data_IF_274921705269
#
_entry.id   IF_274921705269
#
_cell.length_a   1.000
_cell.length_b   1.000
_cell.length_c   1.000
_cell.angle_alpha   90.00
_cell.angle_beta   90.00
_cell.angle_gamma   90.00
#
_symmetry.space_group_name_H-M   'P 1'
#
loop_
_entity.id
_entity.type
_entity.pdbx_description
1 polymer ?
#
# COMPACT_ATOMS: atom_id res chain seq x y z
N UNK A 1 -9.82 2.56 -3.81
CA UNK A 1 -11.24 3.11 -4.15
C UNK A 1 -11.65 3.04 -2.60
N UNK A 2 -12.04 4.09 -2.00
CA UNK A 2 -12.26 4.88 -0.25
C UNK A 2 -12.16 3.91 0.77
N UNK A 3 -10.29 3.85 0.83
CA UNK A 3 -9.22 3.50 1.54
C UNK A 3 -9.37 1.89 1.36
N UNK A 4 -10.04 1.23 0.30
CA UNK A 4 -10.13 -0.27 0.19
C UNK A 4 -9.43 -0.52 -1.62
N UNK A 5 -8.32 -1.74 -1.06
CA UNK A 5 -7.43 -2.28 -2.61
C UNK A 5 -8.23 -3.36 -3.51
N UNK A 6 -8.59 -2.35 -4.52
CA UNK A 6 -9.35 -2.85 -5.75
C UNK A 6 -8.28 -3.29 -6.79
N UNK A 7 -8.68 -4.31 -7.26
CA UNK A 7 -8.01 -4.50 -8.84
C UNK A 7 -8.69 -3.48 -9.78
N UNK A 8 -8.38 -2.61 -10.50
CA UNK A 8 -8.37 -1.89 -11.65
C UNK A 8 -8.92 -2.23 -12.93
N UNK A 9 -8.33 -3.44 -13.32
CA UNK A 9 -8.19 -4.31 -14.43
C UNK A 9 -9.43 -4.94 -14.27
N UNK A 10 -10.28 -5.08 -13.42
CA UNK A 10 -11.99 -5.65 -13.47
C UNK A 10 -13.43 -4.78 -13.11
N UNK A 11 -12.24 -3.82 -12.22
CA UNK A 11 -13.35 -2.72 -12.03
C UNK A 11 -13.93 -1.40 -13.19
N UNK A 12 -15.26 -1.79 -13.22
CA UNK A 12 -15.84 -0.80 -14.39
C UNK A 12 -15.85 0.89 -13.94
N UNK A 13 -15.19 1.47 -14.82
CA UNK A 13 -15.61 3.14 -14.51
C UNK A 13 -17.03 3.33 -13.98
N UNK A 14 -17.95 2.93 -14.12
CA UNK A 14 -19.73 3.28 -13.44
C UNK A 14 -19.43 2.85 -12.43
N UNK A 15 -18.68 1.67 -11.69
CA UNK A 15 -18.75 1.57 -10.79
C UNK A 15 -18.15 2.64 -9.12
N UNK A 16 -17.53 3.25 -10.24
CA UNK A 16 -16.51 4.34 -9.05
C UNK A 16 -16.92 5.51 -9.34
N UNK A 17 -18.09 6.09 -9.89
CA UNK A 17 -18.95 7.35 -9.90
C UNK A 17 -18.75 7.80 -8.95
N UNK A 18 -18.44 8.93 -8.29
CA UNK A 18 -18.63 10.03 -6.70
C UNK A 18 -17.87 9.11 -5.83
N UNK A 19 -16.94 8.43 -5.88
CA UNK A 19 -15.80 7.62 -5.22
C UNK A 19 -14.51 7.93 -5.00
N UNK A 20 -14.46 7.81 -4.14
CA UNK A 20 -12.55 8.73 -3.72
C UNK A 20 -11.59 7.72 -4.31
N UNK A 21 -10.71 8.05 -5.13
CA UNK A 21 -9.49 7.14 -6.01
C UNK A 21 -8.31 7.55 -5.65
N UNK A 22 -7.55 6.64 -5.12
CA UNK A 22 -5.93 7.16 -4.38
C UNK A 22 -5.37 6.34 -5.42
N UNK A 23 -4.28 6.41 -5.99
CA UNK A 23 -3.16 5.91 -6.73
C UNK A 23 -2.13 6.07 -6.17
N UNK A 24 -0.94 4.85 -7.03
CA UNK A 24 0.52 4.80 -5.69
C UNK A 24 1.07 6.34 -5.94
N UNK A 25 0.52 7.18 -7.16
CA UNK A 25 1.39 8.37 -7.14
C UNK A 25 0.76 9.44 -6.17
N UNK A 26 -0.74 9.41 -5.55
CA UNK A 26 -1.13 9.99 -4.61
C UNK A 26 -0.94 9.76 -3.38
N UNK A 27 -0.51 8.24 -2.97
CA UNK A 27 -0.43 7.08 -1.96
C UNK A 27 -0.11 8.43 -0.83
N UNK A 28 0.85 8.92 -0.85
CA UNK A 28 1.83 10.12 0.32
C UNK A 28 1.03 10.90 0.39
N UNK A 29 0.19 11.42 -0.27
CA UNK A 29 -0.47 12.71 0.06
C UNK A 29 -1.78 12.46 0.50
N UNK A 30 -2.21 11.30 0.22
CA UNK A 30 -3.52 10.77 0.90
C UNK A 30 -3.48 10.33 2.49
N UNK A 31 -2.34 9.91 2.49
CA UNK A 31 -1.98 9.12 4.12
C UNK A 31 -1.69 10.24 4.44
N UNK A 32 -0.85 11.38 4.57
CA UNK A 32 -0.63 12.60 4.85
C UNK A 32 -1.48 13.80 5.46
N UNK A 33 -2.04 13.81 4.50
CA UNK A 33 -3.42 14.11 4.49
C UNK A 33 -4.65 13.92 5.91
N UNK A 34 -4.25 12.21 5.60
CA UNK A 34 -5.32 11.85 6.96
C UNK A 34 -4.90 12.18 8.15
N UNK A 35 -3.63 12.05 8.37
CA UNK A 35 -3.29 12.54 9.51
C UNK A 35 -2.71 13.64 10.68
N UNK A 36 -2.94 14.56 9.20
CA UNK A 36 -2.36 16.01 9.78
C UNK A 36 -3.99 17.43 9.35
N UNK A 37 -5.03 16.56 9.05
CA UNK A 37 -6.13 17.05 9.40
C UNK A 37 -6.36 18.20 8.04
N UNK A 38 -5.23 18.33 6.82
CA UNK A 38 -5.49 19.74 5.89
C UNK A 38 -4.12 19.17 5.05
N UNK A 39 -4.82 19.65 3.66
CA UNK A 39 -4.26 19.39 2.26
C UNK A 39 -2.95 19.90 2.31
N UNK A 40 -1.90 20.81 3.29
CA UNK A 40 -1.02 21.72 3.38
C UNK A 40 0.26 21.71 4.11
N UNK A 41 0.53 20.34 4.28
CA UNK A 41 2.06 20.77 5.15
C UNK A 41 3.10 19.96 4.44
N UNK A 42 3.93 21.27 4.44
CA UNK A 42 4.78 21.35 3.65
C UNK A 42 6.19 20.55 4.54
N UNK A 43 5.88 19.90 5.48
CA UNK A 43 6.74 19.19 6.38
C UNK A 43 6.26 17.77 6.18
N UNK A 44 4.97 17.21 5.47
CA UNK A 44 4.73 15.90 5.40
C UNK A 44 5.54 14.85 4.62
N UNK A 45 6.09 14.20 5.08
CA UNK A 45 7.14 13.05 4.49
C UNK A 45 6.72 12.99 2.71
N UNK A 46 7.17 13.20 2.11
CA UNK A 46 7.38 12.42 0.49
C UNK A 46 6.61 11.07 0.07
N UNK A 47 6.73 10.56 1.18
CA UNK A 47 6.69 8.64 1.23
C UNK A 47 6.01 8.72 2.32
N UNK A 48 5.50 7.08 2.23
CA UNK A 48 4.51 6.68 3.17
C UNK A 48 5.79 6.00 4.27
N UNK A 49 4.88 5.31 5.54
CA UNK A 49 5.79 4.59 5.84
C UNK A 49 6.20 3.10 5.26
N UNK A 50 4.89 2.27 4.44
CA UNK A 50 5.41 1.56 3.32
C UNK A 50 6.33 1.42 2.67
N UNK A 51 6.07 2.81 1.68
CA UNK A 51 6.98 2.98 1.09
C UNK A 51 8.76 3.03 1.55
N UNK A 52 9.00 3.49 2.40
CA UNK A 52 10.27 3.41 3.32
C UNK A 52 10.31 2.26 3.80
N UNK A 53 9.64 1.29 4.20
CA UNK A 53 9.92 -0.18 4.83
C UNK A 53 10.65 -0.89 3.37
N UNK A 54 9.80 -0.27 2.17
CA UNK A 54 10.27 -1.48 0.70
C UNK A 54 11.40 -0.72 0.35
N UNK A 55 12.18 0.64 0.58
CA UNK A 55 13.36 0.71 0.78
C UNK A 55 14.30 0.12 1.54
N UNK A 56 14.88 0.22 2.72
CA UNK A 56 15.10 -0.18 3.27
C UNK A 56 15.22 -1.50 3.63
N UNK A 57 14.21 -2.50 2.99
CA UNK A 57 14.28 -4.04 2.99
C UNK A 57 14.94 -4.73 2.29
N UNK A 58 14.99 -3.34 0.36
CA UNK A 58 15.25 -3.72 -0.42
C UNK A 58 14.00 -4.55 -1.67
N UNK A 59 13.40 -4.37 -0.91
CA UNK A 59 12.00 -5.19 -1.71
C UNK A 59 11.78 -5.65 -3.18
N UNK A 60 12.19 -4.41 -4.20
CA UNK A 60 11.88 -4.98 -5.27
C UNK A 60 13.20 -4.84 -5.63
N UNK A 61 12.70 -6.26 -7.48
CA UNK A 61 13.86 -6.10 -7.98
C UNK A 61 13.53 -5.52 -9.43
N UNK A 62 12.34 -6.31 -9.93
CA UNK A 62 12.01 -5.58 -11.84
C UNK A 62 11.37 -4.70 -11.14
N UNK A 63 10.46 -4.60 -10.30
CA UNK A 63 9.65 -3.08 -9.35
C UNK A 63 8.00 -3.55 -10.57
N UNK A 64 8.17 -4.16 -11.49
CA UNK A 64 6.85 -4.40 -11.99
C UNK A 64 5.10 -4.34 -11.28
N UNK A 65 5.41 -5.16 -9.76
CA UNK A 65 4.38 -5.20 -9.12
C UNK A 65 4.10 -4.44 -8.12
N UNK A 66 5.07 -3.42 -8.19
CA UNK A 66 5.86 -3.08 -6.41
C UNK A 66 4.29 -2.04 -6.59
N UNK A 67 4.03 -1.16 -7.49
CA UNK A 67 3.17 -0.39 -7.13
C UNK A 67 2.04 -0.68 -6.41
N UNK A 68 1.12 -1.95 -6.91
CA UNK A 68 0.10 -2.24 -6.86
C UNK A 68 0.18 -3.30 -5.80
N UNK A 69 1.33 -3.59 -5.40
CA UNK A 69 1.72 -4.12 -4.11
C UNK A 69 2.02 -3.26 -2.86
N UNK A 70 2.40 -2.50 -2.87
CA UNK A 70 2.51 -1.50 -2.16
C UNK A 70 1.18 -0.38 -2.08
N UNK A 71 -0.01 -0.38 -2.47
CA UNK A 71 -1.18 -0.21 -2.46
C UNK A 71 -1.99 -1.42 -1.91
N UNK A 72 -1.82 -2.68 -2.21
CA UNK A 72 -2.57 -3.64 -1.48
C UNK A 72 -2.44 -3.77 0.41
N UNK A 73 -0.86 -4.07 0.38
CA UNK A 73 -0.06 -3.92 2.12
C UNK A 73 -0.80 -2.17 2.53
N UNK A 74 -0.95 -1.20 1.95
CA UNK A 74 -1.15 -0.23 2.75
C UNK A 74 -2.63 -0.25 3.07
N UNK A 75 -3.51 -0.51 2.38
CA UNK A 75 -4.85 -1.19 2.68
C UNK A 75 -5.09 -2.38 3.87
N UNK A 76 -4.02 -3.78 3.98
CA UNK A 76 -4.15 -4.35 4.81
C UNK A 76 -4.14 -3.56 6.15
N UNK A 77 -2.59 -3.08 6.14
CA UNK A 77 -2.10 -2.05 7.46
C UNK A 77 -3.33 -1.01 8.02
N UNK A 78 -3.86 -0.78 7.00
CA UNK A 78 -4.53 0.19 7.39
C UNK A 78 -6.23 -0.28 7.88
N UNK A 79 -6.96 -1.57 7.81
CA UNK A 79 -7.40 -2.28 7.55
C UNK A 79 -7.05 -3.23 9.35
N UNK A 80 -5.96 -3.89 9.41
CA UNK A 80 -5.04 -4.54 10.29
C UNK A 80 -3.66 -4.42 10.68
N UNK A 81 -3.36 -3.94 11.62
CA UNK A 81 -1.83 -3.04 12.28
C UNK A 81 -1.15 -4.04 12.29
N UNK A 82 -1.58 -4.62 12.71
CA UNK A 82 -0.56 -6.27 13.03
C UNK A 82 -1.04 -7.35 12.40
N UNK A 83 -1.00 -7.82 11.41
CA UNK A 83 -1.34 -8.98 10.48
C UNK A 83 -0.36 -9.98 10.33
N UNK A 84 -0.90 -11.30 11.13
CA UNK A 84 -0.46 -12.32 11.12
C UNK A 84 -0.12 -13.14 9.48
N UNK A 85 0.52 -14.05 9.26
CA UNK A 85 1.28 -14.48 8.29
C UNK A 85 0.07 -15.04 6.88
N UNK A 86 -1.05 -15.93 8.01
CA UNK A 86 -1.90 -16.15 7.18
C UNK A 86 -3.00 -14.73 6.59
N UNK A 87 -3.24 -13.96 7.40
CA UNK A 87 -3.47 -12.37 7.12
C UNK A 87 -2.90 -11.98 5.92
N UNK A 88 -1.75 -11.79 5.76
CA UNK A 88 -0.77 -11.71 4.67
C UNK A 88 -0.90 -12.49 3.65
N UNK A 89 -1.05 -13.66 3.70
CA UNK A 89 -0.87 -14.78 2.42
C UNK A 89 -2.78 -14.45 2.07
N UNK A 90 -3.75 -13.93 2.89
CA UNK A 90 -4.92 -13.66 2.19
C UNK A 90 -5.25 -12.21 1.66
N UNK A 91 -4.79 -11.40 2.09
CA UNK A 91 -4.69 -10.22 2.11
C UNK A 91 -3.93 -9.58 0.57
N UNK A 92 -2.60 -9.96 0.24
CA UNK A 92 -2.20 -9.62 -0.41
C UNK A 92 -2.30 -10.73 -2.06
N UNK A 93 -2.73 -10.75 -2.01
CA UNK A 93 -2.85 -11.28 -3.79
C UNK A 93 -2.30 -11.29 -5.05
N UNK A 94 -1.80 -10.29 -4.77
CA UNK A 94 -0.96 -9.73 -6.26
C UNK A 94 0.46 -10.83 -6.30
N UNK A 95 0.79 -11.20 -7.77
CA UNK A 95 1.61 -11.84 -8.30
C UNK A 95 2.63 -11.00 -8.56
N UNK A 96 3.83 -11.62 -8.11
CA UNK A 96 5.39 -11.13 -8.58
C UNK A 96 6.09 -12.26 -8.91
N UNK A 97 6.42 -11.94 -9.93
CA UNK A 97 7.48 -12.96 -11.20
C UNK A 97 8.84 -13.02 -10.65
N UNK A 98 9.76 -12.43 -10.11
CA UNK A 98 10.62 -12.30 -9.30
C UNK A 98 11.03 -13.13 -7.82
N UNK A 99 9.72 -13.24 -7.29
CA UNK A 99 9.32 -14.07 -5.75
C UNK A 99 9.50 -12.75 -4.78
N UNK A 100 9.67 -12.06 -4.79
CA UNK A 100 9.89 -10.82 -3.72
C UNK A 100 9.24 -11.10 -2.18
N UNK A 101 8.28 -12.02 -2.49
CA UNK A 101 7.50 -12.08 -1.53
C UNK A 101 8.20 -12.46 -0.02
N UNK A 102 9.08 -13.19 0.21
CA UNK A 102 9.97 -13.12 2.14
C UNK A 102 10.06 -11.92 1.99
N UNK A 103 10.65 -10.72 1.27
CA UNK A 103 10.90 -8.97 1.60
C UNK A 103 9.51 -8.37 1.64
N UNK A 104 8.67 -8.80 0.86
CA UNK A 104 7.38 -8.08 1.02
C UNK A 104 6.79 -8.44 2.48
N UNK A 105 7.03 -9.54 2.92
CA UNK A 105 6.21 -10.13 4.89
C UNK A 105 7.57 -9.42 5.43
N UNK A 106 8.72 -9.05 5.06
CA UNK A 106 9.45 -8.85 6.08
C UNK A 106 9.20 -7.31 6.62
N UNK A 107 9.35 -6.51 4.98
CA UNK A 107 8.68 -4.96 5.61
C UNK A 107 7.58 -4.97 5.79
N UNK A 108 6.55 -6.02 5.87
CA UNK A 108 5.03 -5.83 6.61
C UNK A 108 5.24 -6.36 8.23
N UNK A 109 5.89 -6.99 8.86
CA UNK A 109 6.27 -7.33 10.21
C UNK A 109 7.20 -6.40 10.52
N UNK A 110 8.10 -5.67 10.03
CA UNK A 110 8.73 -4.31 10.28
C UNK A 110 7.98 -2.81 10.68
N UNK A 111 6.58 -3.36 9.80
CA UNK A 111 5.83 -1.68 10.21
C UNK A 111 4.59 -2.03 11.20
N UNK A 112 4.49 -3.50 11.34
CA UNK A 112 3.29 -4.29 12.05
C UNK A 112 3.96 -4.13 13.75
N UNK A 113 5.35 -4.16 14.04
CA UNK A 113 6.07 -4.54 15.50
C UNK A 113 6.02 -3.12 15.65
N UNK A 114 5.76 -2.17 15.24
CA UNK A 114 5.52 -0.78 15.84
C UNK A 114 4.00 -0.62 16.47
#
# INVERSE_FOLDING_TARGET
VNGSAVRSCVLPVSAIEGQDITTIEGLAFAVNAADAGGINDKNAPDITAVQQAWIDHQVPQCGYCQSGMIMAVSSLLASNPNPSDADIDAGITNVCRCGSYPRVRKAIHSLASA
#
